data_IF_629482877729
#
_entry.id   IF_629482877729
#
_cell.length_a   1.000
_cell.length_b   1.000
_cell.length_c   1.000
_cell.angle_alpha   90.00
_cell.angle_beta   90.00
_cell.angle_gamma   90.00
#
_symmetry.space_group_name_H-M   'P 1'
#
loop_
_entity.id
_entity.type
_entity.pdbx_description
1 polymer ?
#
# COMPACT_ATOMS: atom_id res chain seq x y z
N UNK A 1 19.38 -12.53 -0.73
CA UNK A 1 20.20 -11.46 -1.64
C UNK A 1 19.04 -10.47 -1.24
N UNK A 2 19.88 -8.70 -0.83
CA UNK A 2 19.12 -8.08 -0.60
C UNK A 2 18.18 -7.16 -2.01
N UNK A 3 17.32 -6.27 -2.29
CA UNK A 3 16.80 -5.84 -3.09
C UNK A 3 17.53 -4.62 -2.83
N UNK A 4 18.28 -3.88 -3.99
CA UNK A 4 19.56 -2.85 -3.88
C UNK A 4 18.15 -1.69 -4.67
N UNK A 5 17.63 -2.12 -5.49
CA UNK A 5 16.86 -1.40 -6.23
C UNK A 5 15.50 -0.94 -6.53
N UNK A 6 14.61 -0.27 -7.58
CA UNK A 6 13.32 0.06 -7.70
C UNK A 6 12.48 -1.21 -7.99
N UNK A 7 12.01 -1.71 -6.97
CA UNK A 7 11.01 -2.77 -7.66
C UNK A 7 9.60 -2.42 -8.51
N UNK A 8 9.63 -3.56 -9.14
CA UNK A 8 8.34 -3.33 -9.70
C UNK A 8 7.04 -3.79 -9.49
N UNK A 9 5.99 -2.91 -9.23
CA UNK A 9 4.98 -3.52 -8.17
C UNK A 9 4.23 -4.87 -9.09
N UNK A 10 3.88 -5.45 -8.37
CA UNK A 10 2.99 -6.45 -8.80
C UNK A 10 1.27 -6.04 -9.14
N UNK A 11 0.97 -6.77 -10.06
CA UNK A 11 -0.30 -5.59 -10.49
C UNK A 11 -1.57 -6.69 -10.66
N UNK A 12 -2.63 -5.45 -10.40
CA UNK A 12 -3.92 -6.15 -10.56
C UNK A 12 -4.83 -6.49 -11.78
N UNK A 13 -5.29 -7.10 -12.09
CA UNK A 13 -6.51 -7.62 -13.58
C UNK A 13 -7.72 -6.98 -13.28
N UNK A 14 -8.94 -6.01 -14.00
CA UNK A 14 -10.22 -6.29 -13.56
C UNK A 14 -10.65 -7.42 -13.43
N UNK A 15 -11.85 -7.36 -12.64
CA UNK A 15 -12.67 -8.22 -12.90
C UNK A 15 -14.11 -7.26 -12.07
N UNK A 16 -14.99 -8.13 -12.85
CA UNK A 16 -16.43 -7.42 -12.55
C UNK A 16 -17.13 -8.23 -11.34
N UNK A 17 -16.75 -8.94 -10.61
CA UNK A 17 -17.46 -9.22 -9.35
C UNK A 17 -15.97 -9.56 -8.63
N UNK A 18 -16.35 -9.46 -6.99
CA UNK A 18 -15.51 -10.24 -6.41
C UNK A 18 -15.12 -11.69 -6.32
N UNK A 19 -14.10 -12.05 -6.67
CA UNK A 19 -13.57 -13.83 -6.55
C UNK A 19 -14.37 -14.17 -5.57
N UNK A 20 -14.72 -15.29 -5.76
CA UNK A 20 -15.39 -16.11 -4.51
C UNK A 20 -13.83 -16.96 -4.14
N UNK A 21 -14.14 -17.22 -2.45
CA UNK A 21 -13.20 -17.31 -1.93
C UNK A 21 -12.03 -19.05 -2.67
N UNK A 22 -13.04 -19.81 -3.32
CA UNK A 22 -12.25 -20.94 -4.08
C UNK A 22 -11.25 -20.41 -5.18
N UNK A 23 -11.92 -19.60 -5.78
CA UNK A 23 -10.83 -19.30 -7.17
C UNK A 23 -9.43 -19.07 -6.89
N UNK A 24 -8.66 -18.44 -5.41
CA UNK A 24 -7.53 -18.49 -5.65
C UNK A 24 -6.43 -19.56 -4.82
N UNK A 25 -5.75 -19.86 -4.96
CA UNK A 25 -4.54 -21.10 -4.48
C UNK A 25 -4.51 -20.68 -2.87
N UNK A 26 -4.85 -21.32 -1.87
CA UNK A 26 -4.82 -21.01 -0.80
C UNK A 26 -6.12 -20.38 -0.39
N UNK A 27 -6.78 -19.96 -0.89
CA UNK A 27 -7.72 -19.23 -0.53
C UNK A 27 -7.74 -17.89 -0.74
N UNK A 28 -8.61 -16.85 -1.01
CA UNK A 28 -8.60 -15.27 -1.35
C UNK A 28 -8.12 -14.41 0.15
N UNK A 29 -7.50 -13.29 -0.50
CA UNK A 29 -7.57 -12.62 1.07
C UNK A 29 -7.80 -10.82 0.12
N UNK A 30 -9.06 -10.79 0.38
CA UNK A 30 -9.35 -8.98 0.28
C UNK A 30 -8.94 -8.08 1.13
N UNK A 31 -8.82 -6.95 0.34
CA UNK A 31 -8.06 -5.74 0.54
C UNK A 31 -9.38 -4.31 0.67
N UNK A 32 -9.19 -3.08 0.74
CA UNK A 32 -9.64 -2.19 0.30
C UNK A 32 -9.00 -1.72 -0.47
N UNK A 33 -9.25 -1.28 -1.67
CA UNK A 33 -8.78 -0.83 -2.94
C UNK A 33 -8.55 0.97 -2.26
N UNK A 34 -7.47 1.25 -2.03
CA UNK A 34 -7.02 2.79 -1.83
C UNK A 34 -7.07 3.75 -2.94
N UNK A 35 -7.63 4.79 -2.50
CA UNK A 35 -7.40 5.86 -3.65
C UNK A 35 -6.61 6.55 -3.51
N UNK A 36 -5.18 5.93 -4.08
CA UNK A 36 -3.88 7.15 -3.88
C UNK A 36 -3.10 7.24 -4.92
N UNK A 37 -1.44 7.11 -4.38
CA UNK A 37 -0.26 6.89 -5.17
C UNK A 37 0.39 5.16 -4.47
N UNK A 38 0.50 4.26 -5.79
CA UNK A 38 1.61 3.18 -5.33
C UNK A 38 2.64 3.68 -5.74
N UNK A 39 3.61 3.20 -4.17
CA UNK A 39 4.51 3.66 -3.53
C UNK A 39 5.17 2.26 -2.88
N UNK A 40 6.35 2.42 -3.60
CA UNK A 40 7.54 1.53 -3.15
C UNK A 40 8.28 1.76 -2.07
N UNK A 41 8.09 1.74 -1.00
CA UNK A 41 9.81 2.17 -0.05
C UNK A 41 10.69 0.79 0.23
N UNK A 42 11.99 1.46 0.15
CA UNK A 42 13.15 0.98 0.12
C UNK A 42 13.59 1.60 1.38
N UNK A 43 13.70 1.00 2.41
CA UNK A 43 15.08 1.56 3.54
C UNK A 43 15.76 0.33 3.44
N UNK A 44 16.79 1.24 3.02
CA UNK A 44 18.62 0.42 2.79
C UNK A 44 18.84 0.38 4.32
N UNK A 45 20.09 -0.56 4.04
CA UNK A 45 21.28 -1.01 5.54
C UNK A 45 21.41 0.42 6.77
N UNK A 46 21.84 1.53 5.11
CA UNK A 46 22.35 2.77 6.25
C UNK A 46 21.00 3.47 6.36
N UNK A 47 20.04 2.92 6.25
CA UNK A 47 18.39 3.69 7.10
C UNK A 47 18.16 5.36 5.80
N UNK A 48 18.68 4.90 4.43
CA UNK A 48 17.97 5.95 3.94
C UNK A 48 16.87 5.22 2.92
N UNK A 49 15.88 6.42 3.28
CA UNK A 49 14.42 5.78 2.22
C UNK A 49 15.06 6.40 1.09
N UNK A 50 14.81 5.11 -0.24
CA UNK A 50 14.06 5.66 -1.06
C UNK A 50 11.85 5.05 -1.66
N UNK A 51 11.29 6.51 -1.82
CA UNK A 51 10.13 6.43 -2.30
C UNK A 51 10.04 5.96 -3.80
N UNK A 52 9.49 5.05 -4.95
CA UNK A 52 9.36 4.90 -6.16
C UNK A 52 8.24 4.84 -6.06
N UNK A 53 7.09 5.44 -7.17
CA UNK A 53 5.84 5.47 -7.89
C UNK A 53 5.64 3.71 -8.65
N UNK A 54 4.64 3.61 -8.81
CA UNK A 54 4.22 2.84 -9.93
C UNK A 54 5.00 2.49 -11.00
N UNK A 55 5.40 3.40 -11.83
CA UNK A 55 6.04 3.62 -13.36
C UNK A 55 7.78 4.28 -12.83
N UNK A 56 7.96 3.73 -11.30
CA UNK A 56 9.42 3.81 -11.40
C UNK A 56 10.24 5.20 -11.20
N UNK A 57 9.32 6.14 -11.00
CA UNK A 57 9.53 7.38 -10.72
C UNK A 57 9.57 7.87 -9.32
N UNK A 58 10.54 8.58 -8.74
CA UNK A 58 11.00 8.90 -7.23
C UNK A 58 9.97 10.11 -7.09
N UNK A 59 9.26 9.82 -5.63
CA UNK A 59 8.46 10.24 -4.84
C UNK A 59 8.82 10.98 -3.69
N UNK A 60 10.28 10.88 -2.96
CA UNK A 60 10.59 11.34 -2.12
C UNK A 60 10.30 13.05 -2.28
N UNK A 61 10.57 13.68 -2.85
CA UNK A 61 10.24 15.20 -3.13
C UNK A 61 9.07 15.82 -3.16
N UNK A 62 8.20 14.83 -3.17
CA UNK A 62 6.64 15.22 -3.21
C UNK A 62 5.91 15.43 -1.96
N UNK A 63 6.40 14.09 -0.93
CA UNK A 63 5.79 13.45 0.11
C UNK A 63 6.72 13.33 1.10
N UNK A 64 7.73 14.84 1.62
CA UNK A 64 9.03 14.82 2.21
C UNK A 64 8.61 14.20 3.66
N UNK A 65 6.77 14.37 4.52
CA UNK A 65 6.97 13.10 5.65
C UNK A 65 6.70 12.02 5.65
N UNK A 66 6.60 11.44 4.68
CA UNK A 66 6.48 10.12 4.65
C UNK A 66 7.80 9.36 4.56
N UNK A 67 8.71 10.11 4.21
CA UNK A 67 10.17 9.29 4.48
C UNK A 67 10.54 9.03 6.19
N UNK A 68 10.64 9.77 6.53
CA UNK A 68 10.86 10.22 8.40
C UNK A 68 9.60 9.48 8.72
N UNK A 69 8.16 9.24 8.81
CA UNK A 69 7.49 8.78 8.94
C UNK A 69 7.55 6.85 8.98
N UNK A 70 8.44 6.53 7.76
CA UNK A 70 8.79 5.06 7.56
C UNK A 70 9.76 4.66 8.16
N UNK A 71 10.83 5.82 8.65
CA UNK A 71 11.89 5.43 9.12
C UNK A 71 11.64 5.25 10.38
N UNK A 72 10.58 5.66 11.32
CA UNK A 72 10.63 5.74 12.25
C UNK A 72 9.88 3.92 12.55
N UNK A 73 9.16 3.73 11.80
CA UNK A 73 8.60 2.24 11.65
C UNK A 73 9.28 1.03 11.41
N UNK A 74 10.14 1.15 10.56
CA UNK A 74 10.93 0.29 9.65
C UNK A 74 12.29 -0.12 9.77
N UNK A 75 12.93 -1.00 10.55
CA UNK A 75 14.38 -1.92 10.16
C UNK A 75 14.69 -1.20 9.14
N UNK A 76 16.25 -0.64 9.05
CA UNK A 76 17.05 -0.83 8.23
C UNK A 76 17.05 -2.46 7.31
N UNK A 77 17.27 -2.47 5.85
CA UNK A 77 17.13 -3.79 5.30
C UNK A 77 15.20 -4.27 4.81
N UNK A 78 14.56 -3.19 4.78
CA UNK A 78 13.38 -3.54 4.49
C UNK A 78 12.42 -3.01 3.43
N UNK A 79 11.92 -3.26 2.52
CA UNK A 79 11.08 -2.84 1.06
C UNK A 79 9.56 -3.17 1.78
N UNK A 80 8.62 -1.87 1.41
CA UNK A 80 7.49 -2.40 1.33
C UNK A 80 7.03 -2.09 -0.02
N UNK A 81 5.87 -2.94 -0.42
CA UNK A 81 5.09 -2.46 -0.88
C UNK A 81 3.91 -1.32 -0.38
N UNK A 82 3.27 -0.26 -0.72
CA UNK A 82 2.06 0.50 -0.30
C UNK A 82 1.57 1.54 -1.47
N UNK A 83 0.27 2.53 -0.48
CA UNK A 83 -0.39 3.35 -1.03
C UNK A 83 -0.08 4.68 -0.42
N UNK A 84 0.33 5.55 -0.91
CA UNK A 84 0.66 6.79 -0.42
C UNK A 84 -0.99 7.44 0.06
N UNK A 85 -1.70 8.17 0.59
CA UNK A 85 -3.00 8.32 0.48
C UNK A 85 -3.17 9.10 1.69
N UNK A 86 -4.43 10.84 1.23
CA UNK A 86 -3.96 11.47 1.94
C UNK A 86 -5.80 11.85 2.79
N UNK A 87 -6.01 11.46 3.69
CA UNK A 87 -7.23 11.39 4.74
C UNK A 87 -7.42 12.80 5.08
N UNK A 88 -9.18 13.22 4.67
CA UNK A 88 -9.46 14.67 5.54
C UNK A 88 -9.64 14.22 6.81
N UNK A 89 -9.82 15.78 7.59
CA UNK A 89 -10.39 15.29 8.77
C UNK A 89 -11.71 14.95 9.26
N UNK A 90 -12.52 14.42 8.58
CA UNK A 90 -13.50 13.37 8.51
C UNK A 90 -13.40 12.22 8.36
N UNK A 91 -12.55 11.46 7.97
CA UNK A 91 -11.48 10.33 7.49
C UNK A 91 -11.36 9.96 6.15
N UNK A 92 -12.80 10.57 5.25
CA UNK A 92 -12.27 10.27 4.15
C UNK A 92 -11.09 10.51 3.26
N UNK A 93 -11.03 9.87 2.34
CA UNK A 93 -9.77 9.92 1.46
C UNK A 93 -9.89 10.96 0.44
N UNK A 94 -8.95 12.44 0.18
CA UNK A 94 -9.20 13.40 -0.97
C UNK A 94 -7.98 12.90 -1.56
N UNK A 95 -8.55 12.29 -2.55
CA UNK A 95 -7.66 12.35 -4.12
C UNK A 95 -7.32 13.36 -4.45
N UNK A 96 -8.21 14.43 -4.33
CA UNK A 96 -8.09 15.87 -5.24
C UNK A 96 -7.09 16.56 -3.83
N UNK A 97 -6.88 16.61 -3.25
CA UNK A 97 -5.39 16.85 -2.32
C UNK A 97 -4.34 16.16 -2.52
N UNK A 98 -4.47 14.80 -2.47
CA UNK A 98 -3.08 13.83 -2.92
C UNK A 98 -2.50 14.60 -4.30
N UNK A 99 -3.42 14.44 -5.27
CA UNK A 99 -2.99 15.54 -6.46
C UNK A 99 -1.92 16.53 -6.34
N UNK A 100 -2.46 17.64 -5.53
CA UNK A 100 -2.77 18.95 -5.43
C UNK A 100 -1.06 19.07 -4.99
N UNK A 101 -0.55 17.92 -3.69
CA UNK A 101 0.41 17.97 -3.07
C UNK A 101 1.42 17.51 -4.59
N UNK A 102 0.91 16.37 -4.88
CA UNK A 102 2.07 15.66 -6.09
C UNK A 102 2.74 16.48 -6.86
N UNK A 103 1.62 17.40 -6.86
CA UNK A 103 2.11 18.99 -8.35
C UNK A 103 2.87 19.64 -7.67
N UNK A 104 2.90 20.11 -6.41
CA UNK A 104 3.62 21.40 -5.86
C UNK A 104 4.94 21.34 -5.93
N UNK A 105 6.00 22.05 -5.46
CA UNK A 105 7.20 22.67 -5.72
C UNK A 105 7.85 23.45 -5.03
N UNK A 106 8.81 23.76 -4.79
CA UNK A 106 9.64 24.78 -3.85
C UNK A 106 8.75 24.59 -2.33
N UNK A 107 8.64 25.81 -1.52
CA UNK A 107 8.98 26.00 -0.67
C UNK A 107 7.42 25.43 0.32
N UNK A 108 6.61 25.43 -1.34
CA UNK A 108 5.11 24.77 -0.86
C UNK A 108 4.48 23.55 -0.63
N UNK A 109 5.94 22.77 -0.61
CA UNK A 109 5.52 21.39 -0.79
C UNK A 109 5.42 20.52 1.43
N UNK A 110 6.93 21.92 1.67
CA UNK A 110 6.57 21.60 3.13
C UNK A 110 5.57 22.64 4.05
N UNK A 111 4.70 23.26 2.91
CA UNK A 111 3.59 24.24 4.00
C UNK A 111 2.65 23.47 3.77
N UNK A 112 2.29 22.19 2.19
CA UNK A 112 1.26 21.89 2.48
C UNK A 112 1.67 20.14 3.34
N UNK A 113 2.89 19.77 2.95
CA UNK A 113 3.01 18.53 4.29
C UNK A 113 2.47 19.22 5.53
N UNK A 114 2.27 20.63 5.85
CA UNK A 114 2.41 20.43 7.41
C UNK A 114 0.75 20.61 7.37
N UNK A 115 0.17 21.35 6.60
CA UNK A 115 -1.31 21.76 6.66
C UNK A 115 -2.26 20.40 6.07
N UNK A 116 -1.27 19.27 5.43
CA UNK A 116 -2.35 18.57 4.58
C UNK A 116 -1.85 16.75 4.47
N UNK A 117 -1.10 16.54 5.54
CA UNK A 117 -0.24 15.42 5.54
C UNK A 117 -0.63 14.00 5.02
N UNK A 118 0.06 13.16 3.89
CA UNK A 118 -0.40 11.88 3.47
C UNK A 118 0.32 10.91 4.61
N UNK A 119 -0.63 9.91 4.64
CA UNK A 119 -0.25 8.52 4.95
C UNK A 119 0.18 7.87 4.44
N UNK A 120 0.86 6.83 4.69
CA UNK A 120 1.63 5.21 3.95
C UNK A 120 0.74 4.07 4.48
N UNK A 121 0.23 3.80 3.77
CA UNK A 121 -0.53 2.39 3.81
C UNK A 121 -0.08 1.44 3.21
N UNK A 122 0.76 0.01 3.97
CA UNK A 122 1.55 -0.62 3.71
C UNK A 122 0.71 -1.68 3.03
N UNK A 123 0.63 -2.43 1.86
CA UNK A 123 -0.28 -3.80 1.25
C UNK A 123 0.60 -4.97 1.25
N UNK A 124 1.88 -4.86 1.19
CA UNK A 124 2.78 -5.67 1.20
C UNK A 124 3.99 -5.83 1.54
N UNK A 125 4.84 -6.54 2.27
CA UNK A 125 6.59 -6.25 2.66
C UNK A 125 7.06 -7.63 1.65
N UNK A 126 8.37 -7.33 0.77
CA UNK A 126 8.78 -7.75 -0.22
C UNK A 126 10.29 -8.10 0.55
N UNK A 127 10.68 -7.36 1.63
CA UNK A 127 12.11 -7.20 2.50
C UNK A 127 11.89 -6.75 3.70
N UNK A 128 12.72 -7.84 4.63
CA UNK A 128 12.72 -7.61 5.91
C UNK A 128 14.06 -7.93 6.79
N UNK A 129 14.19 -7.26 7.38
CA UNK A 129 15.89 -7.21 8.47
C UNK A 129 16.36 -8.07 7.30
N UNK A 130 16.82 -7.35 5.83
CA UNK A 130 18.00 -7.82 4.39
C UNK A 130 16.89 -9.64 4.06
N UNK A 131 15.92 -10.25 4.29
CA UNK A 131 15.52 -11.28 4.08
C UNK A 131 14.64 -11.01 3.13
N UNK A 132 15.05 -11.35 1.54
CA UNK A 132 13.95 -11.29 0.77
C UNK A 132 12.26 -12.39 1.01
N UNK A 133 11.37 -11.71 0.83
CA UNK A 133 10.15 -12.32 1.41
C UNK A 133 9.65 -12.44 -0.07
N UNK A 134 9.84 -12.11 -1.22
CA UNK A 134 9.42 -12.38 -2.80
C UNK A 134 8.29 -13.67 -3.41
N UNK A 135 9.55 -14.54 -2.53
CA UNK A 135 9.60 -15.82 -3.23
C UNK A 135 8.45 -16.69 -2.02
N UNK A 136 8.07 -15.61 -0.58
CA UNK A 136 7.32 -16.73 0.10
C UNK A 136 5.84 -16.44 -0.25
N UNK A 137 4.92 -17.24 -0.16
CA UNK A 137 3.31 -17.12 0.31
C UNK A 137 2.79 -15.69 0.83
N UNK A 138 1.56 -14.95 0.51
CA UNK A 138 1.06 -13.83 0.82
C UNK A 138 1.36 -13.99 2.05
N UNK A 139 0.49 -15.05 2.86
CA UNK A 139 0.17 -15.14 3.84
C UNK A 139 1.07 -15.18 5.06
N UNK A 140 2.67 -16.16 4.44
CA UNK A 140 3.53 -15.24 5.82
C UNK A 140 4.12 -14.26 5.29
N UNK A 141 4.18 -13.35 4.19
CA UNK A 141 4.33 -11.69 4.14
C UNK A 141 3.33 -11.51 4.72
N UNK A 142 2.09 -11.64 4.96
CA UNK A 142 1.04 -10.63 6.03
C UNK A 142 1.93 -10.92 7.18
N UNK A 143 1.94 -11.94 7.96
CA UNK A 143 2.38 -12.44 8.88
C UNK A 143 3.58 -11.58 9.64
N UNK A 144 4.43 -11.88 8.71
CA UNK A 144 5.67 -10.61 8.85
C UNK A 144 5.38 -8.93 9.13
N UNK A 145 4.32 -8.75 7.90
CA UNK A 145 3.86 -7.22 7.90
C UNK A 145 3.02 -7.06 9.47
N UNK A 146 2.33 -7.28 10.00
CA UNK A 146 1.87 -8.04 11.32
C UNK A 146 2.15 -7.33 11.95
N UNK A 147 3.70 -8.28 12.29
CA UNK A 147 4.71 -8.29 13.36
C UNK A 147 5.54 -6.99 13.03
N UNK A 148 5.90 -6.79 12.37
CA UNK A 148 6.74 -5.52 11.88
C UNK A 148 5.76 -4.22 12.09
N UNK A 149 4.46 -4.13 12.06
CA UNK A 149 3.54 -2.96 12.65
C UNK A 149 2.65 -3.34 13.83
N UNK A 150 3.18 -4.29 14.45
CA UNK A 150 2.03 -4.82 15.66
C UNK A 150 1.90 -3.67 16.86
N UNK A 151 3.18 -2.70 17.38
CA UNK A 151 2.88 -1.57 17.79
C UNK A 151 2.61 -0.38 17.69
N UNK A 152 2.36 -0.19 15.99
CA UNK A 152 2.50 0.71 15.74
C UNK A 152 0.74 1.22 15.81
N UNK A 153 0.45 2.72 16.81
CA UNK A 153 -0.73 2.92 16.62
C UNK A 153 -1.78 3.03 15.36
N UNK A 154 -3.19 3.51 15.63
CA UNK A 154 -3.57 3.44 14.36
C UNK A 154 -3.82 4.88 13.88
N UNK A 155 -2.92 5.84 14.48
CA UNK A 155 -3.22 7.21 14.20
C UNK A 155 -1.68 7.44 13.50
N UNK A 156 -0.77 6.00 12.76
CA UNK A 156 0.53 6.36 12.77
C UNK A 156 0.37 6.85 11.36
N UNK A 157 1.33 7.86 10.68
CA UNK A 157 1.47 8.30 8.89
C UNK A 157 1.97 6.55 8.34
N UNK A 158 1.76 5.80 8.96
CA UNK A 158 2.32 4.36 8.55
C UNK A 158 1.50 3.59 9.27
N UNK A 159 0.35 2.46 8.65
CA UNK A 159 -0.08 2.02 8.54
C UNK A 159 -0.51 0.28 8.06
N UNK A 160 -1.05 -0.70 8.38
CA UNK A 160 -1.20 -1.85 7.41
C UNK A 160 -2.57 -1.82 6.60
N UNK A 161 -2.72 -1.84 5.48
CA UNK A 161 -3.85 -2.24 4.99
C UNK A 161 -4.65 -3.05 5.61
N UNK A 162 -6.02 -3.22 6.31
CA UNK A 162 -6.74 -4.42 6.47
C UNK A 162 -6.73 -5.19 5.35
N UNK A 163 -6.86 -6.92 5.90
CA UNK A 163 -6.70 -7.92 5.19
C UNK A 163 -8.10 -8.75 5.70
N UNK A 164 -8.65 -9.38 5.05
CA UNK A 164 -9.57 -10.61 5.44
C UNK A 164 -9.57 -11.73 4.82
N UNK A 165 -10.14 -12.91 5.22
CA UNK A 165 -10.66 -13.87 4.58
C UNK A 165 -11.88 -13.98 4.10
N UNK A 166 -12.69 -13.69 5.01
CA UNK A 166 -14.23 -13.44 5.24
C UNK A 166 -14.87 -12.67 3.43
N UNK A 167 -15.33 -13.67 2.42
CA UNK A 167 -15.75 -12.74 1.38
C UNK A 167 -16.90 -11.81 1.52
N UNK A 168 -17.78 -12.00 2.71
CA UNK A 168 -18.85 -10.81 3.49
C UNK A 168 -18.43 -9.65 3.66
N UNK A 169 -17.67 -10.01 4.50
CA UNK A 169 -16.56 -8.67 4.77
C UNK A 169 -16.38 -8.06 3.51
N UNK A 170 -15.44 -8.57 2.64
CA UNK A 170 -15.16 -8.09 1.59
C UNK A 170 -16.27 -7.22 0.66
N UNK A 171 -17.64 -7.12 0.52
CA UNK A 171 -18.52 -7.47 0.26
C UNK A 171 -19.01 -5.94 0.94
N UNK A 172 -19.22 -5.99 2.47
CA UNK A 172 -19.22 -4.98 3.15
C UNK A 172 -18.60 -3.80 3.17
N UNK A 173 -17.11 -4.36 3.00
CA UNK A 173 -16.64 -2.73 2.27
C UNK A 173 -16.59 -2.27 1.02
N UNK A 174 -16.71 -3.07 -0.33
CA UNK A 174 -16.97 -2.96 -1.20
C UNK A 174 -18.29 -1.67 -1.31
N UNK A 175 -19.57 -2.54 -0.56
CA UNK A 175 -20.76 -1.23 -0.53
C UNK A 175 -20.99 -0.39 0.31
N UNK A 176 -19.84 -0.13 1.46
CA UNK A 176 -20.09 1.24 1.99
C UNK A 176 -18.85 2.43 2.17
N UNK A 177 -17.59 1.76 1.88
CA UNK A 177 -16.69 2.40 1.38
C UNK A 177 -16.35 3.28 0.39
N UNK A 178 -16.86 2.93 -0.63
CA UNK A 178 -17.06 4.21 -1.59
C UNK A 178 -17.35 5.48 -1.13
N UNK A 179 -18.14 5.61 -0.71
CA UNK A 179 -18.86 6.45 0.09
C UNK A 179 -17.36 7.60 0.78
N UNK A 180 -16.40 6.85 1.50
CA UNK A 180 -15.13 7.52 2.25
C UNK A 180 -14.36 7.49 0.92
N UNK A 181 -14.45 7.62 -0.15
CA UNK A 181 -13.33 7.65 -1.11
C UNK A 181 -12.48 6.41 -1.68
N UNK A 182 -13.18 5.33 -1.52
CA UNK A 182 -12.28 3.88 -1.77
C UNK A 182 -12.29 4.15 -3.13
N UNK A 183 -11.53 3.02 -3.69
CA UNK A 183 -11.85 2.76 -5.53
C UNK A 183 -12.80 1.36 -5.57
N UNK A 184 -12.53 0.37 -4.59
CA UNK A 184 -13.25 -0.67 -4.65
C UNK A 184 -12.62 -1.60 -3.57
N UNK A 185 -11.89 -2.94 -3.76
CA UNK A 185 -11.54 -4.34 -3.53
C UNK A 185 -10.49 -4.82 -3.81
N UNK A 186 -9.14 -5.60 -3.74
CA UNK A 186 -8.00 -5.42 -4.49
C UNK A 186 -8.27 -6.85 -3.53
N UNK A 187 -8.62 -7.89 -4.39
CA UNK A 187 -8.09 -9.73 -4.44
C UNK A 187 -6.47 -9.78 -4.53
N UNK A 188 -6.49 -10.62 -3.74
CA UNK A 188 -4.83 -11.67 -3.43
C UNK A 188 -5.02 -13.33 -3.15
N UNK A 189 -4.38 -13.87 -3.93
CA UNK A 189 -4.15 -15.34 -3.26
C UNK A 189 -3.58 -15.34 -2.14
N UNK A 190 -3.81 -16.43 -1.09
CA UNK A 190 -2.89 -16.20 -0.11
C UNK A 190 -1.05 -17.00 -0.24
N UNK A 191 -1.62 -18.19 -1.04
CA UNK A 191 -0.59 -18.81 -1.74
C UNK A 191 0.67 -18.45 -2.75
N UNK A 192 -0.08 -17.25 -2.89
CA UNK A 192 0.81 -16.40 -4.12
C UNK A 192 2.56 -15.57 -3.54
N UNK A 193 3.57 -16.06 -4.27
CA UNK A 193 4.55 -15.19 -4.33
C UNK A 193 4.35 -14.16 -4.84
N UNK A 194 4.74 -12.62 -4.49
CA UNK A 194 5.05 -11.41 -5.16
C UNK A 194 5.89 -11.87 -6.28
N UNK A 195 4.95 -11.02 -7.42
CA UNK A 195 5.91 -11.70 -8.97
C UNK A 195 5.98 -9.89 -9.74
N UNK A 196 7.00 -9.37 -9.31
CA UNK A 196 7.28 -7.97 -9.71
C UNK A 196 6.69 -7.76 -11.34
N UNK A 197 5.87 -6.47 -11.37
CA UNK A 197 5.00 -6.18 -12.75
C UNK A 197 4.30 -7.32 -13.62
N UNK A 198 3.76 -8.63 -12.55
CA UNK A 198 3.22 -9.37 -13.34
C UNK A 198 1.56 -9.11 -12.76
N UNK A 199 0.36 -8.83 -13.80
CA UNK A 199 -0.85 -9.02 -13.20
C UNK A 199 -1.24 -10.18 -12.77
N UNK A 200 -1.71 -10.55 -11.30
CA UNK A 200 -1.47 -11.53 -10.71
C UNK A 200 -2.87 -11.64 -9.49
N UNK A 201 -2.90 -10.15 -9.04
CA UNK A 201 -4.13 -9.93 -7.99
C UNK A 201 -5.58 -9.49 -9.19
N UNK A 202 -6.32 -9.58 -8.24
CA UNK A 202 -7.43 -8.95 -9.30
C UNK A 202 -7.90 -7.41 -8.35
N UNK A 203 -8.74 -6.82 -9.21
CA UNK A 203 -9.46 -5.42 -8.40
C UNK A 203 -10.22 -5.55 -9.23
N UNK A 204 -11.89 -5.23 -8.26
CA UNK A 204 -13.22 -5.02 -8.46
C UNK A 204 -13.37 -3.36 -8.26
N UNK A 205 -13.50 -2.52 -9.33
CA UNK A 205 -13.45 -1.23 -8.84
C UNK A 205 -15.18 -1.03 -8.89
N UNK A 206 -15.38 0.02 -7.89
CA UNK A 206 -16.88 0.51 -7.91
C UNK A 206 -17.13 1.22 -9.69
N UNK A 207 -18.39 1.10 -10.02
CA UNK A 207 -18.55 1.30 -11.35
C UNK A 207 -19.20 3.00 -11.07
N UNK A 208 -18.35 3.66 -11.98
CA UNK A 208 -18.27 5.30 -11.94
C UNK A 208 -20.02 5.26 -12.85
N UNK A 209 -20.92 5.90 -11.92
CA UNK A 209 -22.12 5.97 -12.87
C UNK A 209 -21.96 7.21 -13.80
#
# INVERSE_FOLDING_TARGET
MHIEGPVRPMLARGADRIPEPGVCRGGCRYEPKWAGFRCMALVDEDGAVRLTSRNLTRLDGAFPEVSPALLERLSPGTVVDGEIVRRAGDGRLDFAALQRRHAASGGRVWDLALAEPCHYVVVDVLESRGTDLRGRPLHERRHVLECLLAHVPETSFVVATPQTADVGEAHRWFDTLAAQGFEGVVVKAADEPYLPGLRRWWEVKYRRP
#
